data_IF_874769476260
#
_entry.id   IF_874769476260
#
_cell.length_a   1.000
_cell.length_b   1.000
_cell.length_c   1.000
_cell.angle_alpha   90.00
_cell.angle_beta   90.00
_cell.angle_gamma   90.00
#
_symmetry.space_group_name_H-M   'P 1'
#
loop_
_entity.id
_entity.type
_entity.pdbx_description
1 polymer ?
#
# COMPACT_ATOMS: atom_id res chain seq x y z
N UNK A 1 17.51 41.93 -17.06
CA UNK A 1 16.15 42.22 -15.79
C UNK A 1 16.11 41.33 -15.54
N UNK A 2 15.88 40.77 -13.96
CA UNK A 2 15.21 39.21 -14.03
C UNK A 2 14.11 39.50 -14.06
N UNK A 3 13.03 38.85 -14.91
CA UNK A 3 11.87 38.02 -14.92
C UNK A 3 11.41 37.81 -13.60
N UNK A 4 10.72 38.42 -12.77
CA UNK A 4 10.51 37.73 -11.66
C UNK A 4 9.16 36.62 -12.07
N UNK A 5 9.57 35.28 -12.05
CA UNK A 5 8.69 34.16 -12.13
C UNK A 5 7.54 34.40 -11.07
N UNK A 6 6.67 34.89 -11.34
CA UNK A 6 5.48 34.74 -10.93
C UNK A 6 4.39 34.05 -11.53
N UNK A 7 4.57 32.72 -11.29
CA UNK A 7 4.22 31.39 -11.59
C UNK A 7 2.22 31.66 -10.74
N UNK A 8 1.25 32.13 -11.70
CA UNK A 8 0.37 32.02 -11.46
C UNK A 8 -0.38 30.73 -10.78
N UNK A 9 -0.92 31.08 -9.91
CA UNK A 9 -2.00 30.23 -9.27
C UNK A 9 -2.79 29.11 -9.77
N UNK A 10 -2.69 28.09 -10.10
CA UNK A 10 -3.88 27.49 -10.79
C UNK A 10 -5.16 27.21 -10.45
N UNK A 11 -6.32 27.72 -10.92
CA UNK A 11 -7.41 27.93 -10.95
C UNK A 11 -8.05 26.89 -9.68
N UNK A 12 -8.67 27.67 -8.22
CA UNK A 12 -8.88 26.79 -7.48
C UNK A 12 -8.54 26.77 -6.23
N UNK A 13 -6.15 27.02 -6.48
CA UNK A 13 -5.35 26.86 -5.06
C UNK A 13 -5.72 27.84 -4.70
N UNK A 14 -6.42 28.06 -3.55
CA UNK A 14 -5.90 29.34 -2.38
C UNK A 14 -4.28 30.18 -2.01
N UNK A 15 -4.26 30.83 -2.45
CA UNK A 15 -3.00 31.65 -2.37
C UNK A 15 -3.12 32.08 -0.84
N UNK A 16 -1.85 31.60 -0.01
CA UNK A 16 -1.48 32.17 1.18
C UNK A 16 -2.08 33.38 1.81
N UNK A 17 -3.19 33.92 3.03
CA UNK A 17 -3.40 34.70 3.25
C UNK A 17 -2.23 36.05 3.28
N UNK A 18 -2.20 37.22 3.98
CA UNK A 18 -1.65 37.85 3.97
C UNK A 18 -1.80 38.31 5.52
N UNK A 19 -0.61 38.95 5.52
CA UNK A 19 0.39 38.77 7.47
C UNK A 19 -0.66 39.19 8.13
N UNK A 20 -2.46 39.76 8.12
CA UNK A 20 -2.73 40.13 8.48
C UNK A 20 -4.63 39.39 8.16
N UNK A 21 -4.43 38.74 7.77
CA UNK A 21 -6.06 38.33 7.52
C UNK A 21 -6.77 37.36 8.47
N UNK A 22 -8.07 37.75 9.22
CA UNK A 22 -8.80 36.87 9.72
C UNK A 22 -8.40 35.35 10.49
N UNK A 23 -8.25 35.14 11.43
CA UNK A 23 -8.05 33.48 11.72
C UNK A 23 -8.67 32.54 10.94
N UNK A 24 -8.34 31.31 10.66
CA UNK A 24 -9.24 30.48 9.83
C UNK A 24 -9.93 29.53 11.01
N UNK A 25 -11.46 30.13 10.36
CA UNK A 25 -12.56 29.47 11.08
C UNK A 25 -13.11 27.64 10.27
N UNK A 26 -13.43 26.75 11.13
CA UNK A 26 -13.18 25.44 11.05
C UNK A 26 -14.26 25.02 9.59
N UNK A 27 -14.74 26.24 9.20
CA UNK A 27 -15.90 26.50 8.16
C UNK A 27 -14.57 26.22 6.70
N UNK A 28 -13.93 27.44 6.98
CA UNK A 28 -12.62 27.44 6.37
C UNK A 28 -11.09 26.75 6.15
N UNK A 29 -11.45 25.49 7.36
CA UNK A 29 -10.45 24.30 7.32
C UNK A 29 -10.95 23.30 6.37
N UNK A 30 -12.38 22.81 6.16
CA UNK A 30 -13.23 21.95 5.94
C UNK A 30 -12.93 22.32 4.25
N UNK A 31 -13.56 23.49 4.33
CA UNK A 31 -13.41 24.04 2.27
C UNK A 31 -12.56 23.60 1.72
N UNK A 32 -10.85 23.56 2.30
CA UNK A 32 -9.86 23.48 1.83
C UNK A 32 -9.81 21.82 1.13
N UNK A 33 -10.89 21.01 1.62
CA UNK A 33 -11.02 20.14 1.13
C UNK A 33 -12.12 19.23 0.42
N UNK A 34 -12.65 20.41 0.67
CA UNK A 34 -14.36 20.25 -0.04
C UNK A 34 -14.24 20.21 -1.61
N UNK A 35 -13.98 19.26 -2.18
CA UNK A 35 -14.19 18.88 -4.12
C UNK A 35 -13.37 17.79 -3.98
N UNK A 36 -12.14 18.14 -3.03
CA UNK A 36 -10.60 16.84 -3.29
C UNK A 36 -11.41 15.58 -3.22
N UNK A 37 -11.84 14.48 -4.26
CA UNK A 37 -12.09 13.11 -4.53
C UNK A 37 -11.21 12.63 -3.16
N UNK A 38 -11.62 12.07 -2.17
CA UNK A 38 -10.90 11.24 -0.87
C UNK A 38 -10.85 10.08 -1.88
N UNK A 39 -9.87 9.57 -2.59
CA UNK A 39 -9.16 8.58 -2.76
C UNK A 39 -9.47 7.97 -1.58
N UNK A 40 -10.17 6.87 -1.29
CA UNK A 40 -10.04 5.89 -0.36
C UNK A 40 -8.55 4.84 -0.75
N UNK A 41 -8.06 5.21 -0.18
CA UNK A 41 -6.28 4.50 -0.42
C UNK A 41 -6.61 3.05 -0.16
N UNK A 42 -7.39 2.46 -0.82
CA UNK A 42 -7.05 1.02 -0.61
C UNK A 42 -5.79 0.56 -0.42
N UNK A 43 -5.29 1.12 0.71
CA UNK A 43 -3.75 -0.09 1.57
C UNK A 43 -4.60 -1.66 1.14
N UNK A 44 -3.80 -2.11 0.65
CA UNK A 44 -4.01 -3.79 1.12
C UNK A 44 -3.44 -3.98 2.21
N UNK A 45 -4.83 -4.81 2.76
CA UNK A 45 -4.63 -5.21 4.23
C UNK A 45 -3.51 -6.09 4.00
N UNK A 46 -2.18 -5.84 4.58
CA UNK A 46 -0.99 -7.04 4.33
C UNK A 46 -1.41 -7.45 6.24
N UNK A 47 -2.28 -8.52 5.78
CA UNK A 47 -2.52 -9.69 6.82
C UNK A 47 -0.99 -10.28 6.90
N UNK A 48 -0.48 -10.19 7.88
CA UNK A 48 0.75 -10.75 9.02
C UNK A 48 0.19 -12.09 8.98
N UNK A 49 0.62 -13.48 8.81
CA UNK A 49 0.21 -14.76 9.37
C UNK A 49 1.35 -15.32 9.69
N UNK A 50 1.27 -15.48 11.45
CA UNK A 50 2.33 -16.04 12.00
C UNK A 50 1.64 -17.57 11.91
N UNK A 51 2.89 -18.62 10.94
CA UNK A 51 2.84 -19.85 10.66
C UNK A 51 3.71 -20.60 11.78
N UNK A 52 3.44 -21.62 12.15
CA UNK A 52 4.39 -22.79 13.01
C UNK A 52 4.75 -23.99 12.65
N UNK A 53 5.85 -23.96 12.43
CA UNK A 53 6.07 -25.06 11.89
C UNK A 53 7.62 -25.77 12.22
N UNK A 54 7.27 -26.83 12.33
CA UNK A 54 8.44 -28.38 13.29
C UNK A 54 10.21 -27.50 13.09
N UNK A 55 10.77 -27.63 13.86
CA UNK A 55 12.13 -27.77 13.26
C UNK A 55 12.91 -28.13 12.46
N UNK A 56 12.70 -29.20 12.35
CA UNK A 56 13.55 -29.83 10.93
C UNK A 56 12.63 -29.60 9.71
N UNK A 57 11.55 -29.15 9.54
CA UNK A 57 11.09 -27.85 8.64
C UNK A 57 11.61 -26.87 8.54
N UNK A 58 11.67 -26.07 9.63
CA UNK A 58 12.48 -24.60 9.37
C UNK A 58 13.98 -24.67 8.98
N UNK A 59 14.70 -25.65 9.00
CA UNK A 59 16.04 -25.81 8.85
C UNK A 59 16.22 -25.96 7.42
N UNK A 60 14.97 -26.79 6.70
CA UNK A 60 14.83 -27.87 5.24
C UNK A 60 14.35 -25.73 4.66
N UNK A 61 13.59 -25.07 5.19
CA UNK A 61 13.18 -24.30 4.40
C UNK A 61 13.79 -22.90 4.40
N UNK A 62 14.76 -23.14 4.94
CA UNK A 62 15.87 -21.53 5.25
C UNK A 62 16.76 -22.42 4.03
N UNK A 63 17.49 -23.81 3.84
CA UNK A 63 18.15 -23.95 3.04
C UNK A 63 17.63 -23.55 1.62
N UNK A 64 16.39 -24.27 1.31
CA UNK A 64 15.75 -24.01 0.04
C UNK A 64 15.55 -22.65 -0.36
N UNK A 65 15.17 -21.90 0.91
CA UNK A 65 14.76 -20.09 0.64
C UNK A 65 16.30 -19.80 -0.12
N UNK A 66 17.31 -20.12 -0.29
CA UNK A 66 18.79 -19.98 -0.05
C UNK A 66 19.34 -20.38 -1.74
N UNK A 67 18.72 -21.63 -1.92
CA UNK A 67 18.68 -22.10 -2.73
C UNK A 67 18.07 -21.17 -4.09
N UNK A 68 16.83 -20.59 -3.83
CA UNK A 68 16.36 -20.25 -5.02
C UNK A 68 16.28 -18.76 -4.60
N UNK A 69 17.48 -18.06 -4.46
CA UNK A 69 17.62 -16.92 -4.13
C UNK A 69 16.63 -16.13 -3.51
N UNK A 70 15.93 -16.93 -2.53
CA UNK A 70 15.00 -15.73 -2.37
C UNK A 70 14.94 -14.90 -0.80
N UNK A 71 14.40 -13.94 -0.54
CA UNK A 71 15.15 -13.10 0.06
C UNK A 71 14.66 -13.32 1.89
N UNK A 72 13.86 -14.78 1.71
CA UNK A 72 12.96 -15.23 3.07
C UNK A 72 12.70 -16.64 3.11
N UNK A 73 13.16 -17.30 4.13
CA UNK A 73 11.77 -18.92 3.69
C UNK A 73 10.15 -18.25 4.00
N UNK A 74 9.49 -17.25 4.37
CA UNK A 74 8.02 -16.68 4.54
C UNK A 74 7.66 -16.74 2.98
N UNK A 75 8.67 -16.26 2.04
CA UNK A 75 8.14 -16.45 0.66
C UNK A 75 8.11 -17.31 0.35
N UNK A 76 9.06 -18.36 0.32
CA UNK A 76 8.88 -19.43 0.17
C UNK A 76 7.21 -20.43 0.49
N UNK A 77 7.32 -19.81 1.55
CA UNK A 77 6.34 -20.55 2.34
C UNK A 77 5.01 -19.77 1.69
N UNK A 78 4.70 -18.88 1.33
CA UNK A 78 3.59 -17.96 0.64
C UNK A 78 3.46 -17.88 -0.85
N UNK A 79 4.75 -19.11 -1.71
CA UNK A 79 4.60 -19.21 -2.91
C UNK A 79 3.59 -20.90 -2.49
N UNK A 80 4.18 -21.33 -1.80
CA UNK A 80 3.94 -23.26 -1.68
C UNK A 80 2.39 -23.35 -1.29
N UNK A 81 2.09 -21.97 -0.34
CA UNK A 81 0.77 -21.84 -0.07
C UNK A 81 -0.42 -21.30 -1.06
N UNK A 82 0.09 -20.81 -1.86
CA UNK A 82 -0.71 -19.90 -3.59
C UNK A 82 -0.82 -21.18 -3.88
N UNK A 83 0.34 -22.14 -4.52
CA UNK A 83 -0.05 -22.60 -5.69
C UNK A 83 -1.03 -24.19 -4.31
N UNK A 84 -0.70 -24.65 -3.67
CA UNK A 84 -1.70 -25.31 -3.02
C UNK A 84 -3.16 -25.13 -3.05
N UNK A 85 -3.49 -23.74 -2.68
CA UNK A 85 -4.91 -23.61 -2.99
C UNK A 85 -5.27 -22.98 -4.82
N UNK A 86 -4.37 -23.02 -5.00
CA UNK A 86 -4.33 -22.61 -6.51
C UNK A 86 -5.19 -23.99 -7.70
N UNK A 87 -4.10 -25.37 -7.18
CA UNK A 87 -4.49 -26.49 -7.51
C UNK A 87 -5.72 -27.23 -7.00
N UNK A 88 -5.81 -27.00 -5.38
CA UNK A 88 -7.16 -27.15 -5.17
C UNK A 88 -8.33 -26.71 -6.07
N UNK A 89 -7.81 -25.28 -5.78
CA UNK A 89 -9.51 -24.60 -6.89
C UNK A 89 -9.44 -25.40 -8.46
N UNK A 90 -8.61 -25.63 -9.10
CA UNK A 90 -8.44 -26.12 -10.10
C UNK A 90 -8.75 -27.79 -10.43
N UNK A 91 -8.52 -28.29 -9.24
CA UNK A 91 -9.59 -29.67 -8.82
C UNK A 91 -10.61 -29.86 -8.81
N UNK A 92 -11.15 -28.84 -7.89
CA UNK A 92 -12.91 -28.69 -7.56
C UNK A 92 -13.43 -28.06 -9.04
N UNK A 93 -13.19 -27.63 -9.61
CA UNK A 93 -13.54 -26.55 -10.87
C UNK A 93 -13.77 -27.96 -12.08
N UNK A 94 -12.91 -28.90 -11.72
CA UNK A 94 -12.46 -30.69 -13.06
C UNK A 94 -13.87 -31.31 -12.20
N UNK A 95 -14.72 -31.00 -11.38
CA UNK A 95 -15.58 -32.16 -10.67
C UNK A 95 -17.06 -31.36 -11.02
N UNK A 96 -17.46 -30.51 -11.43
CA UNK A 96 -18.39 -30.10 -12.37
C UNK A 96 -18.47 -29.61 -13.34
#
# INVERSE_FOLDING_TARGET
>A
MADRGEMKPAPGTAVYRDPGAPALTDKDLMNIFAGRPREEEQHPVNVELRVKVTPAMKDALKRIAREENLHNSSALVRSVLSDFVRNRAKKACKAF
#
